data_IF_879651263220
#
_entry.id   IF_879651263220
#
_cell.length_a   1.000
_cell.length_b   1.000
_cell.length_c   1.000
_cell.angle_alpha   90.00
_cell.angle_beta   90.00
_cell.angle_gamma   90.00
#
_symmetry.space_group_name_H-M   'P 1'
#
loop_
_entity.id
_entity.type
_entity.pdbx_description
1 polymer ?
#
# COMPACT_ATOMS: atom_id res chain seq x y z
N UNK A 1 0.70 -9.37 28.32
CA UNK A 1 0.60 -7.59 27.87
C UNK A 1 0.57 -7.85 26.48
N UNK A 2 -0.58 -6.71 25.75
CA UNK A 2 -0.55 -6.37 24.04
C UNK A 2 0.42 -6.43 23.80
N UNK A 3 0.85 -7.29 23.16
CA UNK A 3 2.12 -6.88 22.08
C UNK A 3 1.77 -5.64 21.24
N UNK A 4 2.68 -4.41 20.96
CA UNK A 4 2.72 -3.18 20.37
C UNK A 4 2.30 -4.21 18.39
N UNK A 5 1.43 -3.06 17.88
CA UNK A 5 1.01 -3.21 16.48
C UNK A 5 2.12 -3.29 15.83
N UNK A 6 3.39 -2.50 16.19
CA UNK A 6 4.85 -2.72 15.20
C UNK A 6 5.70 -4.22 15.41
N UNK A 7 5.41 -4.51 16.60
CA UNK A 7 6.49 -5.68 16.90
C UNK A 7 5.20 -6.78 16.85
N UNK A 8 3.82 -6.96 16.57
CA UNK A 8 3.13 -8.29 16.02
C UNK A 8 3.45 -8.14 14.24
N UNK A 9 3.37 -6.88 13.59
CA UNK A 9 3.19 -6.92 12.14
C UNK A 9 4.39 -5.89 11.71
N UNK A 10 6.06 -6.38 11.84
CA UNK A 10 6.95 -5.46 11.20
C UNK A 10 6.95 -4.69 10.07
N UNK A 11 6.65 -5.72 9.05
CA UNK A 11 6.22 -5.46 7.77
C UNK A 11 5.00 -4.17 7.35
N UNK A 12 4.35 -4.08 7.66
CA UNK A 12 3.08 -3.24 7.67
C UNK A 12 3.44 -1.97 8.41
N UNK A 13 4.27 -1.99 9.40
CA UNK A 13 4.65 -0.84 10.19
C UNK A 13 6.20 -0.14 9.21
N UNK A 14 6.96 -1.23 8.36
CA UNK A 14 7.17 -0.29 7.82
C UNK A 14 7.18 -0.01 6.42
N UNK A 15 6.10 -0.19 5.87
CA UNK A 15 5.29 0.16 4.62
C UNK A 15 4.15 1.49 4.96
N UNK A 16 3.71 1.58 6.25
CA UNK A 16 3.27 2.78 7.12
C UNK A 16 4.60 3.76 6.82
N UNK A 17 5.14 4.01 7.63
CA UNK A 17 6.53 4.62 8.11
C UNK A 17 6.95 5.19 6.45
N UNK A 18 7.60 4.48 5.34
CA UNK A 18 7.60 4.54 4.40
C UNK A 18 6.35 5.45 3.75
N UNK A 19 5.04 5.20 3.38
CA UNK A 19 4.36 5.59 2.85
C UNK A 19 4.14 7.45 3.33
N UNK A 20 3.86 6.82 5.05
CA UNK A 20 3.80 8.41 5.56
C UNK A 20 4.56 9.49 5.00
N UNK A 21 6.29 8.71 4.99
CA UNK A 21 7.19 9.59 4.92
C UNK A 21 7.18 10.12 3.55
N UNK A 22 6.92 8.96 2.41
CA UNK A 22 7.10 9.77 1.04
C UNK A 22 5.73 10.53 0.88
N UNK A 23 4.23 10.14 1.09
CA UNK A 23 3.74 11.50 0.87
C UNK A 23 3.51 12.80 1.86
N UNK A 24 4.21 12.84 2.80
CA UNK A 24 4.73 14.00 3.57
C UNK A 24 5.57 15.14 2.82
N UNK A 25 6.86 14.13 2.62
CA UNK A 25 8.07 14.68 1.18
C UNK A 25 7.25 15.45 -0.34
N UNK A 26 6.60 14.35 -0.48
CA UNK A 26 5.67 15.05 -1.57
C UNK A 26 4.85 16.17 -1.69
N UNK A 27 4.39 15.87 -0.82
CA UNK A 27 3.39 17.11 -0.56
C UNK A 27 3.87 18.34 0.05
N UNK A 28 5.13 18.63 0.70
CA UNK A 28 5.65 19.40 1.06
C UNK A 28 6.54 20.06 -0.45
N UNK A 29 7.34 19.00 -1.12
CA UNK A 29 7.22 19.36 -2.96
C UNK A 29 6.55 19.93 -3.64
N UNK A 30 5.47 19.59 -4.02
CA UNK A 30 4.30 19.75 -4.50
C UNK A 30 3.83 21.24 -3.98
N UNK A 31 3.59 21.52 -2.29
CA UNK A 31 2.91 22.68 -2.27
C UNK A 31 4.72 23.92 -2.63
N UNK A 32 5.69 23.20 -3.00
CA UNK A 32 7.10 24.23 -3.04
C UNK A 32 7.49 25.27 -2.03
N UNK A 33 6.89 24.16 -0.32
CA UNK A 33 7.56 24.64 0.79
C UNK A 33 9.24 24.39 0.76
N UNK A 34 9.69 23.12 0.04
CA UNK A 34 11.16 23.09 -0.28
C UNK A 34 11.62 23.01 -1.35
N UNK A 35 12.32 24.59 -1.89
CA UNK A 35 12.58 24.93 -2.98
C UNK A 35 13.80 24.18 -3.81
N UNK A 36 13.52 23.99 -4.76
CA UNK A 36 14.31 23.11 -6.09
C UNK A 36 14.01 21.55 -5.80
N UNK A 37 13.29 21.27 -4.83
CA UNK A 37 13.28 19.98 -4.93
C UNK A 37 11.68 19.40 -5.27
N UNK A 38 10.95 19.65 -5.91
CA UNK A 38 10.01 19.51 -6.57
C UNK A 38 9.60 18.76 -7.87
N UNK A 39 10.79 18.36 -8.96
CA UNK A 39 11.06 17.29 -9.68
C UNK A 39 11.81 15.88 -8.58
N UNK A 40 12.65 16.13 -7.62
CA UNK A 40 13.10 14.88 -6.40
C UNK A 40 11.79 14.32 -5.80
N UNK A 41 11.30 15.15 -5.38
CA UNK A 41 10.17 14.66 -4.82
C UNK A 41 8.93 13.85 -5.68
N UNK A 42 8.44 14.07 -6.98
CA UNK A 42 8.07 13.66 -7.89
C UNK A 42 8.49 12.23 -8.24
N UNK A 43 9.32 12.32 -8.69
CA UNK A 43 10.57 11.19 -8.90
C UNK A 43 10.35 10.06 -7.59
N UNK A 44 10.66 10.84 -6.66
CA UNK A 44 10.63 9.79 -5.23
C UNK A 44 9.26 9.29 -5.06
N UNK A 45 7.93 9.89 -5.28
CA UNK A 45 6.84 9.23 -5.28
C UNK A 45 6.32 8.41 -5.83
N UNK A 46 6.82 8.24 -7.25
CA UNK A 46 6.97 7.83 -8.18
C UNK A 46 7.62 6.47 -7.83
N UNK A 47 8.81 6.47 -7.32
CA UNK A 47 9.87 5.74 -7.63
C UNK A 47 9.40 4.50 -5.91
N UNK A 48 8.82 4.96 -5.37
CA UNK A 48 8.55 4.53 -3.98
C UNK A 48 7.50 3.51 -4.25
N UNK A 49 6.34 4.44 -4.75
CA UNK A 49 4.96 3.65 -5.57
C UNK A 49 4.96 2.58 -6.22
N UNK A 50 6.21 2.76 -7.12
CA UNK A 50 6.70 1.22 -7.59
C UNK A 50 7.02 0.48 -7.05
N UNK A 51 7.82 0.68 -6.02
CA UNK A 51 8.80 -0.37 -5.14
C UNK A 51 7.46 -1.28 -4.14
N UNK A 52 6.53 -0.08 -3.76
CA UNK A 52 5.50 -0.63 -2.67
C UNK A 52 4.55 -1.66 -3.31
N UNK A 53 4.16 -1.06 -4.85
CA UNK A 53 3.20 -1.19 -5.73
C UNK A 53 3.68 -3.83 -5.91
N UNK A 54 5.19 -3.55 -6.08
CA UNK A 54 5.45 -4.66 -6.54
C UNK A 54 5.70 -5.43 -5.22
N UNK A 55 5.57 -5.07 -3.72
CA UNK A 55 6.05 -5.52 -2.94
C UNK A 55 4.33 -6.34 -2.51
N UNK A 56 3.38 -5.20 -2.82
CA UNK A 56 2.28 -5.68 -2.64
C UNK A 56 1.58 -6.95 -3.34
N UNK A 57 2.18 -6.69 -4.86
CA UNK A 57 2.05 -8.01 -6.08
C UNK A 57 2.62 -9.28 -5.39
N UNK A 58 3.88 -8.62 -4.84
CA UNK A 58 4.36 -10.40 -3.92
C UNK A 58 4.03 -10.67 -3.31
N UNK A 59 3.36 -9.87 -2.38
CA UNK A 59 2.66 -10.75 -0.92
C UNK A 59 1.23 -11.02 -1.29
N UNK A 60 0.53 -10.49 -2.12
CA UNK A 60 -0.81 -11.02 -2.87
C UNK A 60 -0.83 -12.54 -4.01
N UNK A 61 0.35 -12.47 -4.32
CA UNK A 61 0.82 -13.59 -4.98
C UNK A 61 0.87 -14.86 -4.12
N UNK A 62 1.89 -14.72 -2.84
CA UNK A 62 2.43 -15.84 -1.94
C UNK A 62 1.36 -15.91 -1.19
N UNK A 63 0.36 -15.36 -1.13
CA UNK A 63 -0.78 -15.35 -0.05
C UNK A 63 -1.77 -16.48 -1.04
N UNK A 64 -2.16 -15.77 -2.72
CA UNK A 64 -2.50 -16.98 -3.00
C UNK A 64 -2.30 -18.20 -3.40
N UNK A 65 -0.80 -18.30 -3.49
CA UNK A 65 0.08 -19.49 -3.90
C UNK A 65 -0.29 -20.02 -2.18
N UNK A 66 -0.24 -19.83 -1.02
CA UNK A 66 -0.47 -20.24 0.25
C UNK A 66 -1.96 -20.94 0.25
N UNK A 67 -3.00 -20.34 0.00
CA UNK A 67 -4.37 -20.30 -0.66
C UNK A 67 -4.72 -21.51 -1.51
N UNK A 68 -4.10 -21.52 -2.24
CA UNK A 68 -4.16 -22.50 -3.09
C UNK A 68 -3.32 -24.24 -3.12
N UNK A 69 -2.46 -23.73 -1.89
CA UNK A 69 -1.97 -25.05 -1.17
C UNK A 69 -2.32 -25.09 0.00
N UNK A 70 -3.75 -25.06 0.59
CA UNK A 70 -4.22 -24.94 1.69
C UNK A 70 -5.53 -25.86 2.03
N UNK A 71 -6.27 -26.23 0.96
CA UNK A 71 -7.19 -26.88 0.84
C UNK A 71 -8.35 -26.44 1.30
N UNK A 72 -8.39 -25.56 2.05
CA UNK A 72 -9.13 -24.60 2.90
C UNK A 72 -10.61 -23.52 1.90
N UNK A 73 -11.45 -24.00 1.84
CA UNK A 73 -12.95 -23.54 1.18
C UNK A 73 -12.54 -21.86 1.26
N UNK A 74 -12.60 -21.23 0.27
CA UNK A 74 -12.31 -19.68 0.47
C UNK A 74 -13.17 -19.03 0.65
N UNK A 75 -14.56 -19.80 0.56
CA UNK A 75 -15.93 -19.02 1.10
C UNK A 75 -15.94 -18.58 2.64
N UNK A 76 -15.36 -19.56 3.48
CA UNK A 76 -15.47 -19.27 5.22
C UNK A 76 -14.92 -18.05 5.62
N UNK A 77 -13.50 -17.69 4.95
CA UNK A 77 -13.13 -16.62 5.01
C UNK A 77 -12.85 -15.69 4.51
N UNK A 78 -14.08 -15.27 3.18
CA UNK A 78 -14.38 -14.34 2.91
C UNK A 78 -15.79 -13.69 3.32
N UNK A 79 -16.57 -14.56 4.11
CA UNK A 79 -17.87 -14.33 5.01
C UNK A 79 -17.33 -13.63 6.21
N UNK A 80 -16.27 -13.81 7.06
CA UNK A 80 -15.94 -13.97 8.33
C UNK A 80 -15.17 -12.06 8.64
N UNK A 81 -14.77 -11.52 7.39
CA UNK A 81 -14.12 -10.27 7.49
C UNK A 81 -14.23 -9.34 5.94
N UNK A 82 -15.53 -9.06 5.47
CA UNK A 82 -15.76 -8.57 4.62
C UNK A 82 -14.83 -7.03 4.01
N UNK A 83 -14.81 -6.66 5.18
CA UNK A 83 -14.29 -5.08 5.22
C UNK A 83 -12.42 -5.15 4.97
N UNK A 84 -12.12 -6.02 5.77
CA UNK A 84 -10.39 -6.17 5.62
C UNK A 84 -10.22 -6.86 3.82
N UNK A 85 -11.04 -8.04 3.32
CA UNK A 85 -10.88 -8.61 2.35
C UNK A 85 -11.08 -7.67 1.05
N UNK A 86 -12.22 -6.54 1.18
CA UNK A 86 -12.40 -5.87 0.25
C UNK A 86 -11.37 -4.35 0.15
N UNK A 87 -10.33 -4.00 1.21
CA UNK A 87 -9.32 -3.13 1.74
C UNK A 87 -7.94 -4.17 0.70
N UNK A 88 -8.18 -5.03 0.99
CA UNK A 88 -6.94 -5.78 0.39
C UNK A 88 -7.10 -6.16 -1.16
N UNK A 89 -8.31 -6.48 -1.74
CA UNK A 89 -8.74 -6.38 -2.58
C UNK A 89 -8.70 -5.65 -3.51
N UNK A 90 -8.61 -4.40 -3.27
CA UNK A 90 -8.45 -3.12 -3.58
C UNK A 90 -7.11 -2.59 -3.72
N UNK A 91 -6.68 -2.80 -2.77
CA UNK A 91 -4.68 -3.04 -2.75
C UNK A 91 -4.35 -4.07 -3.52
N UNK A 92 -4.52 -4.92 -4.09
CA UNK A 92 -3.93 -5.67 -5.15
C UNK A 92 -4.45 -5.73 -6.08
N UNK A 93 -5.45 -4.92 -6.59
CA UNK A 93 -5.99 -4.68 -7.97
C UNK A 93 -5.30 -3.29 -8.31
N UNK A 94 -4.78 -2.18 -7.47
CA UNK A 94 -4.29 -0.78 -8.03
C UNK A 94 -2.73 -1.29 -7.89
N UNK A 95 -2.84 -2.06 -7.19
CA UNK A 95 -0.84 -2.56 -6.89
C UNK A 95 -0.55 -3.10 -8.66
N UNK A 96 -1.46 -4.18 -9.09
CA UNK A 96 -1.87 -4.48 -10.36
C UNK A 96 -1.48 -3.68 -11.74
N UNK A 97 -2.63 -2.88 -11.45
CA UNK A 97 -2.87 -1.68 -12.38
C UNK A 97 -1.59 -0.86 -12.38
N UNK A 98 -1.33 -0.50 -11.09
CA UNK A 98 0.19 0.20 -11.15
C UNK A 98 1.33 0.21 -11.85
N UNK A 99 2.03 -1.85 -11.89
CA UNK A 99 2.98 -1.90 -12.46
C UNK A 99 2.74 -2.46 -13.20
N UNK A 100 1.47 -2.95 -14.30
CA UNK A 100 1.07 -2.97 -15.60
C UNK A 100 1.24 -1.43 -16.17
N UNK A 101 0.61 -0.55 -15.85
CA UNK A 101 0.70 0.98 -16.08
C UNK A 101 2.50 1.50 -16.14
N UNK A 102 3.20 1.35 -15.38
CA UNK A 102 4.85 1.52 -15.49
C UNK A 102 5.28 0.77 -16.27
N UNK A 103 4.94 -0.95 -16.27
CA UNK A 103 5.39 -1.32 -17.34
C UNK A 103 5.16 -0.95 -18.96
N UNK A 104 3.97 -0.84 -19.52
CA UNK A 104 3.74 -0.40 -20.36
C UNK A 104 3.55 0.81 -21.09
N UNK A 105 3.95 1.40 -20.17
CA UNK A 105 4.80 3.14 -20.23
C UNK A 105 6.00 2.94 -20.42
N UNK A 106 6.81 2.52 -20.04
CA UNK A 106 8.29 2.18 -20.07
C UNK A 106 8.51 1.45 -21.47
N UNK A 107 7.37 0.50 -22.04
CA UNK A 107 7.60 0.07 -22.94
C UNK A 107 6.96 0.66 -24.14
N UNK A 108 6.48 1.66 -24.30
CA UNK A 108 5.78 2.87 -25.12
C UNK A 108 7.23 3.50 -25.55
N UNK A 109 7.70 4.03 -23.79
CA UNK A 109 9.36 5.18 -24.26
C UNK A 109 10.18 4.65 -24.91
N UNK A 110 11.08 3.05 -25.09
CA UNK A 110 11.93 2.68 -25.03
C UNK A 110 12.21 2.44 -26.71
N UNK A 111 11.02 2.71 -27.30
CA UNK A 111 10.94 2.70 -28.71
C UNK A 111 10.91 3.94 -29.58
N UNK A 112 11.03 5.02 -28.63
CA UNK A 112 11.41 6.54 -29.60
C UNK A 112 12.11 7.43 -28.47
N UNK A 113 12.74 8.68 -29.26
CA UNK A 113 13.53 9.91 -28.17
C UNK A 113 12.62 10.17 -27.97
N UNK A 114 12.12 9.91 -26.51
CA UNK A 114 11.14 11.49 -25.42
C UNK A 114 12.28 12.15 -24.98
N UNK A 115 12.16 13.64 -26.11
CA UNK A 115 12.54 15.22 -25.40
C UNK A 115 11.59 15.67 -24.91
N UNK A 116 11.67 16.28 -23.80
CA UNK A 116 10.64 17.62 -23.91
C UNK A 116 8.91 17.72 -22.92
N UNK A 117 8.66 18.17 -23.53
CA UNK A 117 7.30 18.29 -22.58
C UNK A 117 6.44 16.73 -22.08
N UNK A 118 6.78 16.11 -22.81
CA UNK A 118 6.28 14.74 -22.73
C UNK A 118 6.55 13.85 -22.09
N UNK A 119 7.93 14.15 -21.42
CA UNK A 119 8.54 13.69 -20.31
C UNK A 119 8.07 14.20 -18.72
N UNK A 120 7.76 15.10 -19.11
CA UNK A 120 7.50 15.60 -17.81
C UNK A 120 5.62 15.08 -17.73
N UNK A 121 4.85 15.53 -18.75
CA UNK A 121 3.64 14.47 -18.59
C UNK A 121 4.35 12.83 -18.16
N UNK A 122 4.62 12.08 -18.11
CA UNK A 122 4.72 10.99 -18.13
C UNK A 122 4.63 10.77 -16.61
N UNK A 123 5.86 11.77 -15.90
CA UNK A 123 6.45 11.79 -14.36
C UNK A 123 5.20 12.59 -13.69
N UNK A 124 3.89 13.45 -13.85
CA UNK A 124 2.91 13.37 -13.24
C UNK A 124 2.20 12.05 -13.16
N UNK A 125 1.65 11.39 -14.57
CA UNK A 125 1.27 10.04 -14.46
C UNK A 125 1.99 9.20 -13.46
N UNK A 126 2.96 9.16 -13.64
CA UNK A 126 3.96 7.88 -12.55
C UNK A 126 3.89 8.30 -11.26
N UNK A 127 3.83 9.94 -10.79
CA UNK A 127 3.23 10.29 -9.75
C UNK A 127 1.76 10.16 -9.09
N UNK A 128 1.22 10.24 -10.17
CA UNK A 128 -0.13 9.90 -9.96
C UNK A 128 -0.74 8.34 -9.54
N UNK A 129 0.27 7.42 -10.31
CA UNK A 129 -0.02 5.86 -9.62
C UNK A 129 1.10 5.91 -9.02
N UNK A 130 1.94 6.09 -8.28
CA UNK A 130 2.54 6.12 -6.80
C UNK A 130 1.27 6.75 -5.68
N UNK A 131 1.14 7.85 -5.55
CA UNK A 131 -0.08 8.45 -4.83
C UNK A 131 -0.70 7.32 -4.82
N UNK A 132 -1.50 7.02 -5.82
CA UNK A 132 -2.79 5.52 -5.81
C UNK A 132 -2.36 4.41 -4.74
N UNK A 133 -0.87 3.89 -5.04
CA UNK A 133 -0.46 2.81 -4.79
C UNK A 133 -0.62 3.26 -2.80
N UNK A 134 0.47 4.61 -2.85
CA UNK A 134 0.38 5.01 -0.92
C UNK A 134 -0.77 5.04 -0.27
N UNK A 135 -1.68 5.75 -1.22
CA UNK A 135 -3.08 6.05 -0.55
C UNK A 135 -3.71 4.51 0.01
N UNK A 136 -3.65 4.21 -0.71
CA UNK A 136 -4.62 2.29 -1.07
C UNK A 136 -3.68 1.48 -0.11
N UNK A 137 -2.40 1.14 0.11
CA UNK A 137 -1.81 1.26 1.46
C UNK A 137 -1.82 1.32 2.65
N UNK A 138 -1.98 3.24 2.66
CA UNK A 138 -2.47 3.48 3.69
C UNK A 138 -4.04 3.15 4.71
N UNK A 139 -5.14 2.87 3.57
CA UNK A 139 -6.07 3.03 3.96
C UNK A 139 -6.19 1.04 4.29
N UNK A 140 -5.47 0.53 3.65
CA UNK A 140 -5.31 -0.95 4.16
C UNK A 140 -4.84 -1.25 5.58
N UNK A 141 -3.51 -0.49 5.57
CA UNK A 141 -2.89 -0.52 7.17
C UNK A 141 -4.04 0.05 8.08
N UNK A 142 -4.39 1.11 7.97
CA UNK A 142 -5.50 2.06 9.06
C UNK A 142 -6.58 0.77 9.24
N UNK A 143 -7.38 -0.01 8.39
CA UNK A 143 -8.29 -0.58 8.56
C UNK A 143 -8.13 -2.22 9.30
N UNK A 144 -6.37 -2.62 8.99
CA UNK A 144 -6.00 -3.96 10.10
C UNK A 144 -5.66 -3.25 11.18
N UNK A 145 -5.02 -1.71 11.43
CA UNK A 145 -4.84 -1.19 12.98
C UNK A 145 -5.99 -0.67 13.68
N UNK A 146 -7.21 -0.37 13.02
CA UNK A 146 -8.50 -0.41 13.60
C UNK A 146 -9.09 -1.69 14.19
N UNK A 147 -8.83 -2.82 13.21
CA UNK A 147 -9.45 -4.65 13.41
C UNK A 147 -8.38 -4.96 14.75
N UNK A 148 -6.50 -5.01 15.04
CA UNK A 148 -6.51 -4.79 16.01
C UNK A 148 -6.63 -4.60 17.68
N UNK A 149 -7.11 -2.93 17.05
CA UNK A 149 -7.67 -2.08 18.60
C UNK A 149 -8.94 -2.75 18.83
N UNK A 150 -9.98 -3.02 17.80
CA UNK A 150 -11.27 -3.40 17.68
C UNK A 150 -11.06 -5.07 19.35
N UNK A 151 -9.97 -5.85 18.77
CA UNK A 151 -9.98 -7.31 19.03
C UNK A 151 -9.29 -6.83 20.29
N UNK A 152 -8.21 -6.04 20.59
CA UNK A 152 -7.52 -6.08 21.96
C UNK A 152 -9.03 -5.46 23.18
N UNK A 153 -9.87 -4.72 22.71
CA UNK A 153 -10.36 -3.89 23.62
C UNK A 153 -11.90 -5.41 23.84
N UNK A 154 -11.83 -6.36 23.51
CA UNK A 154 -12.60 -7.16 23.80
C UNK A 154 -12.70 -8.14 24.47
N UNK A 155 -11.20 -8.58 24.11
CA UNK A 155 -10.33 -9.39 25.32
C UNK A 155 -9.81 -9.12 26.73
N UNK A 156 -10.11 -7.79 26.95
CA UNK A 156 -10.25 -7.45 28.09
C UNK A 156 -11.86 -7.04 28.59
N UNK A 157 -12.63 -6.76 28.22
CA UNK A 157 -14.31 -7.29 28.67
C UNK A 157 -14.21 -8.21 28.80
N UNK A 158 -14.34 -9.41 28.05
CA UNK A 158 -14.08 -11.19 28.57
C UNK A 158 -13.02 -11.36 29.92
N UNK A 159 -12.00 -11.21 30.08
CA UNK A 159 -11.42 -10.38 31.24
C UNK A 159 -11.85 -10.51 32.77
N UNK A 160 -12.54 -9.18 32.32
CA UNK A 160 -12.83 -8.77 33.48
C UNK A 160 -14.60 -9.30 33.74
N UNK A 161 -15.02 -10.09 33.01
CA UNK A 161 -16.04 -10.63 33.38
C UNK A 161 -16.46 -12.53 33.71
N UNK A 162 -14.85 -12.82 33.69
CA UNK A 162 -14.79 -14.07 34.22
C UNK A 162 -14.04 -13.87 35.68
N UNK A 163 -13.63 -12.64 36.06
CA UNK A 163 -13.50 -12.66 37.59
C UNK A 163 -13.44 -11.68 38.55
N UNK A 164 -15.07 -11.23 38.08
CA UNK A 164 -15.86 -10.63 38.97
C UNK A 164 -17.34 -11.38 38.91
#
# INVERSE_FOLDING_TARGET
>A
MPRSFPLSRPLQAGKTVVTLGTLGFGGLGFARLVPDQQLTALLLVSFVGLCLALVVAVETLLAAVRVRRADEPMGDRLSADPAYTGARLLEAAVAILATVGFVAVFAVVSGGQMAGPGAVGLLFVFSGLGVTVLVTSLVRTLTEYVRHRRRGRRATETTDAVEG
#
